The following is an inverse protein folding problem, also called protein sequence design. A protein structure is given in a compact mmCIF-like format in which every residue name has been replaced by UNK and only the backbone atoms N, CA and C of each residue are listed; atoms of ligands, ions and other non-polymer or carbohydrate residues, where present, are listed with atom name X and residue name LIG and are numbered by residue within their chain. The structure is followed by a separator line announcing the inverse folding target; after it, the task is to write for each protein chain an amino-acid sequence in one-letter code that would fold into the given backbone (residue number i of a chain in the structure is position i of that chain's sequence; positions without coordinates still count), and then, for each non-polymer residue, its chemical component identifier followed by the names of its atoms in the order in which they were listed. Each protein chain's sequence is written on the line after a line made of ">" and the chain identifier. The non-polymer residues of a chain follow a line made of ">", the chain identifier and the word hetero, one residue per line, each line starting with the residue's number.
data_IF_678646012894
#
_entry.id   IF_678646012894
#
_cell.length_a   1.000
_cell.length_b   1.000
_cell.length_c   1.000
_cell.angle_alpha   90.00
_cell.angle_beta   90.00
_cell.angle_gamma   90.00
#
_symmetry.space_group_name_H-M   'P 1'
#
loop_
_entity.id
_entity.type
_entity.pdbx_description
1 polymer ?
#
# COMPACT_ATOMS: atom_id res chain seq x y z
N UNK A 1 6.46 2.83 6.98
CA UNK A 1 6.86 1.70 6.88
C UNK A 1 6.05 0.54 7.61
N UNK A 2 5.69 0.64 8.80
CA UNK A 2 4.54 -0.24 9.68
C UNK A 2 3.50 -0.47 9.16
N UNK A 3 2.70 0.88 8.81
CA UNK A 3 1.41 1.08 7.97
C UNK A 3 1.37 0.11 7.01
N UNK A 4 2.23 0.16 5.71
CA UNK A 4 2.60 -0.33 4.63
C UNK A 4 2.68 -1.67 4.81
N UNK A 5 3.18 -2.54 5.96
CA UNK A 5 3.37 -4.31 6.27
C UNK A 5 1.69 -4.62 6.31
N UNK A 6 1.03 -3.56 7.37
CA UNK A 6 -0.23 -3.66 8.00
C UNK A 6 -0.98 -3.88 6.98
N UNK A 7 -1.21 -3.30 6.22
CA UNK A 7 -2.03 -3.09 4.81
C UNK A 7 -1.77 -3.82 4.04
N UNK A 8 -0.54 -3.83 3.43
CA UNK A 8 -0.16 -5.51 2.51
C UNK A 8 -0.81 -6.24 2.72
N UNK A 9 -0.97 -6.72 4.63
CA UNK A 9 -1.09 -8.56 4.80
C UNK A 9 -2.79 -8.58 5.17
N UNK A 10 -3.14 -7.38 5.82
CA UNK A 10 -4.66 -7.67 6.48
C UNK A 10 -5.58 -7.38 4.92
N UNK A 11 -7.32 -8.71 5.59
CA UNK A 11 -8.04 -8.34 4.44
C UNK A 11 -8.85 -7.77 5.00
N UNK A 12 -8.65 -6.41 4.76
CA UNK A 12 -9.52 -5.23 5.44
C UNK A 12 -9.09 -3.89 4.68
N UNK A 13 -8.67 -4.24 3.41
CA UNK A 13 -8.82 -3.12 2.54
C UNK A 13 -10.49 -2.53 2.25
N UNK A 14 -11.28 -3.20 2.03
CA UNK A 14 -12.68 -3.07 1.75
C UNK A 14 -13.90 -3.82 2.23
N UNK A 15 -14.76 -3.51 2.87
CA UNK A 15 -16.24 -4.44 3.27
C UNK A 15 -17.12 -4.07 2.40
N UNK A 16 -17.76 -5.56 1.93
CA UNK A 16 -19.28 -5.98 1.35
C UNK A 16 -20.01 -6.17 2.69
N UNK A 17 -21.47 -5.46 2.70
CA UNK A 17 -22.09 -6.31 3.13
C UNK A 17 -23.44 -7.04 2.96
N UNK A 18 -23.20 -8.14 2.64
CA UNK A 18 -24.36 -8.87 1.88
C UNK A 18 -25.58 -9.19 2.48
N UNK A 19 -26.11 -8.45 1.82
CA UNK A 19 -28.07 -8.12 2.34
C UNK A 19 -28.74 -9.63 2.76
N UNK A 20 -28.36 -10.24 1.87
CA UNK A 20 -28.92 -11.89 2.05
C UNK A 20 -28.65 -12.56 2.43
N UNK A 21 -27.48 -12.48 3.08
CA UNK A 21 -26.56 -13.93 4.44
C UNK A 21 -26.26 -13.20 5.58
N UNK A 22 -26.81 -11.97 5.88
CA UNK A 22 -26.20 -11.65 7.08
C UNK A 22 -24.52 -11.08 7.25
N UNK A 23 -24.15 -11.16 6.48
CA UNK A 23 -22.25 -11.78 6.57
C UNK A 23 -21.99 -10.22 5.91
N UNK A 24 -20.27 -10.20 6.64
CA UNK A 24 -19.08 -9.00 6.18
C UNK A 24 -18.23 -9.70 5.39
N UNK A 25 -18.27 -9.58 4.18
CA UNK A 25 -16.81 -10.04 3.51
C UNK A 25 -16.35 -8.84 3.46
N UNK A 26 -14.75 -9.17 4.35
CA UNK A 26 -13.80 -8.06 4.03
C UNK A 26 -12.89 -8.81 2.87
N UNK A 27 -12.53 -7.60 2.07
CA UNK A 27 -11.67 -7.85 0.80
C UNK A 27 -10.23 -7.09 0.96
N UNK A 28 -9.12 -8.05 1.29
CA UNK A 28 -7.45 -7.57 1.31
C UNK A 28 -6.99 -7.51 0.46
N UNK A 29 -5.98 -7.36 -0.51
CA UNK A 29 -4.69 -7.67 -1.65
C UNK A 29 -4.74 -8.88 -1.93
N UNK A 30 -4.89 -10.02 -1.40
CA UNK A 30 -4.16 -11.49 -0.88
C UNK A 30 -5.63 -12.40 -0.37
N UNK A 31 -6.61 -11.61 -0.11
CA UNK A 31 -7.58 -12.73 0.90
C UNK A 31 -8.83 -11.83 0.83
N UNK A 32 -9.95 -12.65 0.77
CA UNK A 32 -10.81 -12.34 1.11
C UNK A 32 -11.65 -13.06 2.63
N UNK A 33 -12.19 -12.31 3.43
CA UNK A 33 -12.59 -12.99 5.33
C UNK A 33 -13.86 -12.98 4.79
N UNK A 34 -15.08 -13.91 4.80
CA UNK A 34 -16.43 -13.73 5.49
C UNK A 34 -16.41 -13.82 6.95
N UNK A 35 -17.29 -13.37 7.43
CA UNK A 35 -18.24 -13.52 8.78
C UNK A 35 -19.56 -14.01 8.93
N UNK A 36 -20.34 -14.89 7.63
CA UNK A 36 -21.81 -15.65 7.75
C UNK A 36 -22.28 -16.45 7.69
N UNK A 37 -23.09 -16.89 7.88
CA UNK A 37 -24.30 -18.45 7.52
C UNK A 37 -23.25 -19.07 6.71
N UNK A 38 -23.25 -18.19 5.70
CA UNK A 38 -23.21 -19.19 4.26
C UNK A 38 -21.33 -19.26 3.82
N UNK A 39 -20.83 -18.29 4.46
CA UNK A 39 -19.09 -17.85 3.98
C UNK A 39 -18.44 -17.78 5.96
N UNK A 40 -18.21 -18.66 6.17
CA UNK A 40 -16.87 -18.91 7.60
C UNK A 40 -16.07 -19.14 7.10
N UNK A 41 -14.60 -18.15 6.74
CA UNK A 41 -13.36 -18.73 6.58
C UNK A 41 -13.06 -17.55 5.33
N UNK A 42 -11.57 -17.47 5.42
CA UNK A 42 -10.59 -16.76 4.42
C UNK A 42 -10.20 -17.85 2.95
N UNK A 43 -10.99 -17.04 2.11
CA UNK A 43 -9.90 -17.31 0.24
C UNK A 43 -9.02 -16.78 -0.22
N UNK A 44 -8.42 -16.99 -0.85
CA UNK A 44 -7.10 -16.23 -1.39
C UNK A 44 -8.01 -16.12 -2.51
N UNK A 45 -7.76 -14.44 -2.90
CA UNK A 45 -7.83 -13.74 -4.37
C UNK A 45 -7.07 -14.06 -5.59
N UNK A 46 -5.98 -14.90 -5.18
CA UNK A 46 -5.27 -14.97 -6.23
C UNK A 46 -5.51 -15.55 -7.41
N UNK A 47 -5.89 -14.78 -8.52
CA UNK A 47 -6.81 -15.69 -10.31
C UNK A 47 -7.73 -14.73 -10.07
N UNK A 48 -8.57 -14.25 -9.48
CA UNK A 48 -9.63 -13.37 -9.93
C UNK A 48 -9.57 -12.50 -11.02
N UNK A 49 -10.05 -12.98 -12.17
CA UNK A 49 -10.66 -12.06 -13.66
C UNK A 49 -10.81 -11.27 -13.74
N UNK A 50 -10.30 -10.28 -12.39
CA UNK A 50 -10.34 -8.55 -12.78
C UNK A 50 -8.67 -7.95 -13.26
N UNK A 51 -8.99 -7.74 -14.10
CA UNK A 51 -7.42 -7.09 -14.49
C UNK A 51 -6.97 -5.98 -13.59
N UNK A 52 -7.88 -5.14 -13.14
CA UNK A 52 -8.12 -3.78 -12.08
C UNK A 52 -7.40 -4.37 -11.40
N UNK A 53 -7.76 -5.64 -10.09
CA UNK A 53 -7.49 -6.49 -9.15
C UNK A 53 -6.29 -6.50 -9.64
N UNK A 54 -5.50 -7.00 -10.42
CA UNK A 54 -4.09 -7.86 -10.84
C UNK A 54 -3.33 -6.71 -11.05
N UNK A 55 -3.69 -5.11 -11.30
CA UNK A 55 -2.65 -4.33 -11.38
C UNK A 55 -2.79 -3.37 -9.93
N UNK A 56 -3.30 -3.11 -9.20
CA UNK A 56 -3.47 -2.87 -7.73
C UNK A 56 -2.66 -4.02 -7.32
N UNK A 57 -2.62 -5.19 -6.94
CA UNK A 57 -2.01 -6.24 -6.36
C UNK A 57 -0.43 -6.11 -7.06
N UNK A 58 -0.11 -5.78 -8.24
CA UNK A 58 1.35 -5.61 -9.09
C UNK A 58 1.58 -4.47 -8.70
N UNK A 59 0.99 -3.40 -8.45
CA UNK A 59 1.17 -1.97 -8.04
C UNK A 59 1.53 -1.79 -6.42
N UNK A 60 0.83 -1.99 -5.67
CA UNK A 60 0.95 -2.83 -4.40
C UNK A 60 2.15 -3.41 -4.19
N UNK A 61 2.60 -4.39 -4.66
CA UNK A 61 3.74 -5.42 -4.51
C UNK A 61 4.95 -4.56 -4.60
N UNK A 62 5.00 -4.15 -5.87
CA UNK A 62 6.26 -2.81 -6.16
C UNK A 62 6.52 -1.84 -5.26
N UNK A 63 5.61 -1.65 -4.79
CA UNK A 63 5.50 -0.04 -3.67
C UNK A 63 6.25 -0.66 -2.45
N UNK A 64 5.59 -2.12 -1.97
CA UNK A 64 5.83 -2.93 -0.72
C UNK A 64 7.98 -3.22 -0.77
N UNK A 65 8.21 -3.77 -2.06
CA UNK A 65 9.24 -4.12 -2.62
C UNK A 65 10.47 -2.43 -1.90
N UNK A 66 9.84 -1.36 -2.71
CA UNK A 66 10.13 -0.49 -2.72
C UNK A 66 10.45 0.12 -1.50
N UNK A 67 9.72 0.14 -0.31
CA UNK A 67 9.77 0.24 1.31
C UNK A 67 10.61 -0.57 1.71
N UNK A 68 10.72 -1.33 1.67
CA UNK A 68 12.03 -2.41 2.25
C UNK A 68 12.80 -2.25 1.60
N UNK A 69 13.56 -1.87 0.06
CA UNK A 69 14.66 -1.41 -0.11
C UNK A 69 15.13 -0.12 0.52
N UNK A 70 13.96 0.66 0.80
CA UNK A 70 14.32 1.78 1.37
C UNK A 70 14.82 2.08 3.19
N UNK A 71 14.45 1.10 3.98
CA UNK A 71 14.66 0.93 4.90
C UNK A 71 15.79 0.00 5.14
N UNK A 72 16.17 -1.25 4.18
CA UNK A 72 17.89 -0.98 4.01
C UNK A 72 18.65 -0.64 3.78
N UNK A 73 18.17 0.54 2.85
CA UNK A 73 19.41 1.55 2.20
C UNK A 73 19.37 2.50 3.50
N UNK A 74 18.56 3.36 4.41
CA UNK A 74 18.65 3.92 5.87
C UNK A 74 19.17 3.76 6.55
N UNK A 75 18.96 1.69 7.07
CA UNK A 75 19.45 1.29 8.02
C UNK A 75 21.53 1.21 7.55
N UNK A 76 21.47 0.74 6.63
CA UNK A 76 22.93 1.04 5.84
C UNK A 76 23.50 2.01 6.06
N UNK A 77 22.58 3.28 5.95
CA UNK A 77 23.67 4.81 6.06
C UNK A 77 23.31 5.01 7.87
N UNK A 78 23.13 4.50 8.54
CA UNK A 78 22.83 4.60 9.90
C UNK A 78 24.14 3.73 10.63
N UNK A 79 23.90 2.16 10.16
CA UNK A 79 24.98 1.50 11.18
C UNK A 79 26.51 1.12 10.28
N UNK A 80 26.67 1.46 8.54
CA UNK A 80 27.87 0.84 8.01
C UNK A 80 28.37 2.51 7.88
N UNK A 81 29.43 2.71 8.64
CA UNK A 81 30.30 3.21 8.70
C UNK A 81 31.01 4.06 7.11
N UNK A 82 31.08 3.11 6.74
CA UNK A 82 31.59 3.51 4.55
C UNK A 82 30.24 3.93 4.09
N UNK A 83 29.33 3.86 4.18
CA UNK A 83 27.94 4.05 3.63
C UNK A 83 27.28 5.29 4.61
N UNK A 84 27.41 5.87 5.62
CA UNK A 84 27.35 7.38 6.56
C UNK A 84 28.08 8.32 5.66
N UNK A 85 26.34 9.06 5.34
CA UNK A 85 26.46 10.37 4.95
C UNK A 85 27.38 10.21 3.08
N UNK A 86 27.26 9.12 2.52
CA UNK A 86 27.15 9.17 1.03
C UNK A 86 26.17 9.49 0.22
N UNK A 87 26.54 10.65 -0.24
CA UNK A 87 25.56 11.41 -1.22
C UNK A 87 24.81 10.66 -2.52
N UNK A 88 25.69 9.58 -2.82
CA UNK A 88 25.25 8.69 -3.77
C UNK A 88 23.96 7.87 -3.44
N UNK A 89 24.18 6.89 -2.16
CA UNK A 89 22.81 6.26 -1.17
C UNK A 89 21.84 7.00 -1.21
N UNK A 90 22.39 8.00 -0.77
CA UNK A 90 21.20 9.03 -0.44
C UNK A 90 20.23 9.70 -1.78
N UNK A 91 20.75 10.06 -2.74
CA UNK A 91 20.00 10.40 -3.60
C UNK A 91 19.55 8.89 -4.57
N UNK A 92 20.25 7.37 -4.31
CA UNK A 92 19.68 6.62 -5.13
C UNK A 92 18.05 5.87 -3.89
N UNK A 93 18.40 6.30 -2.63
CA UNK A 93 17.50 6.29 -1.89
C UNK A 93 16.01 7.17 -2.01
N UNK A 94 16.61 8.38 -2.39
CA UNK A 94 15.08 9.41 -3.14
C UNK A 94 14.59 8.73 -4.02
N UNK A 95 15.36 8.54 -5.04
CA UNK A 95 14.41 7.67 -6.33
C UNK A 95 13.28 6.53 -6.15
N UNK A 96 14.55 5.44 -5.05
CA UNK A 96 13.43 4.37 -5.36
C UNK A 96 12.70 5.16 -4.10
N UNK A 97 12.23 5.89 -3.11
CA UNK A 97 11.04 6.28 -2.54
C UNK A 97 10.58 6.68 -3.20
N UNK A 98 10.81 7.91 -4.46
CA UNK A 98 10.08 8.39 -5.47
C UNK A 98 9.06 7.41 -6.19
N UNK A 99 9.60 6.59 -6.60
CA UNK A 99 8.78 5.15 -7.57
C UNK A 99 8.04 4.54 -6.53
N UNK A 100 8.16 4.73 -5.04
CA UNK A 100 7.56 3.21 -4.29
C UNK A 100 6.34 4.46 -4.16
N UNK A 101 6.59 5.49 -3.86
CA UNK A 101 5.25 7.02 -3.82
C UNK A 101 4.31 6.69 -4.65
N UNK A 102 4.97 6.36 -6.17
CA UNK A 102 3.80 6.52 -7.61
C UNK A 102 3.04 5.20 -7.89
N UNK A 103 3.90 3.94 -6.98
CA UNK A 103 3.05 2.46 -7.44
C UNK A 103 2.25 2.34 -6.39
N UNK A 104 2.69 2.69 -4.93
CA UNK A 104 1.46 3.09 -4.19
C UNK A 104 0.39 3.78 -4.23
N UNK A 105 0.73 4.68 -4.95
CA UNK A 105 -0.76 6.11 -4.96
C UNK A 105 -1.42 5.04 -6.29
N UNK A 106 -0.74 4.83 -7.17
CA UNK A 106 -1.39 4.05 -8.09
C UNK A 106 -2.34 2.56 -7.34
N UNK A 107 -1.82 2.18 -6.68
CA UNK A 107 -2.69 1.04 -6.15
C UNK A 107 -3.63 1.59 -5.73
N UNK A 108 -3.70 2.74 -4.45
CA UNK A 108 -4.86 3.43 -3.85
C UNK A 108 -5.78 3.66 -4.90
N UNK A 109 -5.28 4.57 -5.88
CA UNK A 109 -6.13 5.25 -6.80
C UNK A 109 -7.38 4.25 -7.50
N UNK A 110 -6.51 2.75 -7.82
CA UNK A 110 -7.11 2.12 -8.82
C UNK A 110 -8.22 1.61 -7.24
N UNK A 111 -7.60 0.90 -6.37
CA UNK A 111 -8.48 0.53 -5.76
C UNK A 111 -9.31 1.28 -5.22
N UNK A 112 -9.82 2.48 -4.62
CA UNK A 112 -10.77 3.71 -4.24
C UNK A 112 -11.43 3.51 -5.30
N UNK A 113 -11.18 4.05 -6.66
CA UNK A 113 -11.73 4.09 -7.88
C UNK A 113 -12.48 2.87 -8.16
N UNK A 114 -12.39 2.19 -8.20
CA UNK A 114 -13.11 0.24 -8.79
C UNK A 114 -13.71 -0.33 -7.74
N UNK A 115 -13.11 -0.38 -6.64
CA UNK A 115 -13.82 -0.81 -5.43
C UNK A 115 -15.41 -0.98 -5.30
N UNK A 116 -15.72 -0.06 -4.82
CA UNK A 116 -17.32 0.21 -5.17
C UNK A 116 -18.02 0.26 -6.63
N UNK A 117 -17.60 -0.02 -7.94
CA UNK A 117 -18.07 -0.05 -8.87
C UNK A 117 -18.05 -1.63 -9.25
N UNK A 118 -17.04 -2.43 -8.95
CA UNK A 118 -16.92 -3.44 -8.91
C UNK A 118 -17.59 -4.51 -8.48
N UNK A 119 -18.00 -3.99 -7.02
CA UNK A 119 -18.67 -5.20 -5.92
C UNK A 119 -20.31 -4.20 -5.76
N UNK A 120 -20.68 -3.39 -6.59
CA UNK A 120 -21.81 -3.25 -6.52
C UNK A 120 -22.78 -4.03 -7.21
N UNK A 121 -22.82 -5.29 -6.77
CA UNK A 121 -24.05 -6.33 -7.47
C UNK A 121 -25.49 -5.86 -7.45
N UNK A 122 -25.67 -5.31 -5.91
CA UNK A 122 -27.30 -5.11 -5.97
C UNK A 122 -27.38 -3.36 -5.57
N UNK A 123 -29.02 -3.00 -5.28
CA UNK A 123 -28.65 -1.49 -5.30
C UNK A 123 -28.58 -1.06 -3.19
N UNK A 124 -28.66 -1.91 -2.86
CA UNK A 124 -29.07 -2.29 -1.20
C UNK A 124 -27.14 -2.62 -0.65
N UNK A 125 -26.19 -2.92 -1.43
CA UNK A 125 -24.96 -3.24 -1.33
C UNK A 125 -24.08 -1.81 -0.97
N UNK A 126 -23.88 -1.89 0.12
CA UNK A 126 -22.96 -0.73 0.63
C UNK A 126 -21.21 -1.03 1.15
N UNK A 127 -20.80 -1.33 -0.77
CA UNK A 127 -19.13 -1.23 -0.14
C UNK A 127 -18.65 -0.49 0.65
N UNK A 128 -17.62 -0.36 1.88
CA UNK A 128 -16.96 0.57 2.39
C UNK A 128 -15.93 0.32 2.30
N UNK A 129 -15.38 1.25 2.33
CA UNK A 129 -13.26 1.31 2.77
C UNK A 129 -13.24 0.84 3.92
N UNK A 130 -12.22 -0.56 3.85
CA UNK A 130 -11.70 -0.73 5.40
C UNK A 130 -10.64 -0.05 5.91
N UNK A 131 -10.00 -0.55 7.13
CA UNK A 131 -9.15 0.13 7.93
C UNK A 131 -7.83 -0.20 7.19
N UNK A 132 -7.59 -1.46 6.63
CA UNK A 132 -6.09 -1.64 5.69
C UNK A 132 -5.82 -0.34 4.64
N UNK A 133 -7.01 0.05 3.92
CA UNK A 133 -7.30 0.83 3.25
C UNK A 133 -6.66 2.35 3.58
N UNK A 134 -7.01 2.65 4.92
CA UNK A 134 -6.53 4.22 5.27
C UNK A 134 -5.28 3.91 5.72
N UNK A 135 -4.58 2.71 6.17
CA UNK A 135 -3.59 2.47 6.40
C UNK A 135 -2.38 2.44 5.25
N UNK A 136 -2.96 2.20 4.24
CA UNK A 136 -2.54 2.06 3.19
C UNK A 136 -2.26 3.87 2.19
N UNK A 137 -3.48 4.77 2.83
CA UNK A 137 -3.04 5.89 2.69
C UNK A 137 -2.16 7.10 3.90
N UNK A 138 -2.13 6.10 5.06
CA UNK A 138 -1.22 6.83 5.93
C UNK A 138 0.17 6.68 5.45
N UNK A 139 0.54 5.35 4.75
CA UNK A 139 1.89 4.59 5.07
C UNK A 139 2.48 5.73 3.31
N UNK A 140 1.33 5.92 2.54
CA UNK A 140 1.95 7.05 0.83
C UNK A 140 1.88 8.16 1.65
N UNK A 141 1.53 8.58 2.39
CA UNK A 141 1.45 10.17 3.67
C UNK A 141 2.92 9.76 4.14
N UNK A 142 3.01 9.04 5.12
CA UNK A 142 4.31 9.02 5.56
C UNK A 142 5.20 9.06 4.63
N UNK A 143 5.80 8.34 3.29
CA UNK A 143 6.46 8.06 2.54
C UNK A 143 6.93 9.47 1.99
N UNK A 144 5.94 9.99 1.24
CA UNK A 144 6.11 11.52 0.85
C UNK A 144 6.85 12.59 1.83
N UNK A 145 6.53 12.57 3.12
CA UNK A 145 6.89 13.27 4.31
C UNK A 145 8.40 12.84 3.91
N UNK A 146 8.80 11.20 3.94
CA UNK A 146 10.34 10.77 4.05
C UNK A 146 11.11 11.52 2.58
N UNK A 147 10.44 11.92 1.81
CA UNK A 147 10.84 11.94 0.18
C UNK A 147 11.05 13.34 0.62
N UNK A 148 10.01 14.53 0.74
CA UNK A 148 10.18 15.76 1.22
C UNK A 148 11.81 16.31 1.83
N UNK A 149 11.62 15.53 3.11
CA UNK A 149 13.14 15.56 3.97
C UNK A 149 14.39 15.03 3.42
N UNK A 150 14.49 14.32 2.55
CA UNK A 150 15.17 13.98 2.02
C UNK A 150 15.50 14.95 1.01
N UNK A 151 15.22 15.41 0.21
CA UNK A 151 15.27 16.56 -0.89
C UNK A 151 15.47 17.94 -0.60
N UNK A 152 15.32 18.46 0.92
CA UNK A 152 15.48 19.34 1.78
C UNK A 152 16.50 19.26 2.61
N UNK A 153 17.26 18.27 3.21
CA UNK A 153 18.68 18.29 3.30
C UNK A 153 19.44 18.02 2.15
N UNK A 154 19.41 17.36 1.06
CA UNK A 154 19.92 17.71 -0.25
C UNK A 154 20.13 19.22 -0.98
N UNK A 155 18.92 19.69 -0.59
CA UNK A 155 18.94 21.47 -0.99
C UNK A 155 19.98 21.81 -0.19
N UNK A 156 20.10 21.93 0.63
CA UNK A 156 20.91 22.15 2.19
C UNK A 156 22.45 21.96 2.11
N UNK A 157 22.78 20.47 1.64
CA UNK A 157 24.10 20.67 1.07
C UNK A 157 24.79 21.06 -0.19
N UNK A 158 23.55 20.90 -0.84
CA UNK A 158 24.29 21.94 -2.46
C UNK A 158 24.66 23.20 -2.11
N UNK A 159 23.91 24.20 -1.43
CA UNK A 159 24.15 25.13 -1.18
C UNK A 159 25.67 25.53 -0.50
N UNK A 160 25.84 25.14 0.31
CA UNK A 160 27.64 24.89 1.03
C UNK A 160 28.44 24.76 0.49
N UNK A 161 28.80 23.98 -0.47
CA UNK A 161 29.80 23.35 -1.49
C UNK A 161 29.71 24.74 -2.62
#
# INVERSE_FOLDING_TARGET
>A
MFCAWISFCLPTWGYNNDSRSSGVMGYGLWRECGKGALSSGCSDISGTNLDWYGVVQAMASLGFIGVNLALVLVVLQIFVDKCKGAREIAFWNFVQCVITAVCYLIAVIIFGSKYRSALRSNISDRPEFGYAFGLAVVALAINGIAVAVLQFMEGRSAAKS
#
